data_IF_926107681857
#
_entry.id   IF_926107681857
#
_cell.length_a   1.000
_cell.length_b   1.000
_cell.length_c   1.000
_cell.angle_alpha   90.00
_cell.angle_beta   90.00
_cell.angle_gamma   90.00
#
_symmetry.space_group_name_H-M   'P 1'
#
loop_
_entity.id
_entity.type
_entity.pdbx_description
1 polymer ?
#
# COMPACT_ATOMS: atom_id res chain seq x y z
N UNK A 1 -26.05 -40.01 -40.15
CA UNK A 1 -24.52 -38.31 -39.45
C UNK A 1 -23.76 -39.67 -38.39
N UNK A 2 -22.86 -40.79 -38.67
CA UNK A 2 -22.15 -41.18 -37.61
C UNK A 2 -21.13 -40.21 -37.06
N UNK A 3 -21.10 -39.61 -35.63
CA UNK A 3 -20.51 -38.71 -35.20
C UNK A 3 -19.47 -39.56 -34.87
N UNK A 4 -18.35 -39.73 -35.25
CA UNK A 4 -16.71 -40.07 -34.86
C UNK A 4 -16.91 -40.02 -33.46
N UNK A 5 -16.69 -41.31 -32.37
CA UNK A 5 -15.94 -41.39 -31.01
C UNK A 5 -14.46 -41.03 -31.00
N UNK A 6 -14.27 -39.99 -30.86
CA UNK A 6 -13.08 -39.99 -30.54
C UNK A 6 -12.02 -40.74 -29.10
N UNK A 7 -11.65 -41.26 -30.08
CA UNK A 7 -10.89 -42.40 -28.89
C UNK A 7 -10.09 -41.75 -28.40
N UNK A 8 -10.44 -41.68 -26.46
CA UNK A 8 -9.66 -41.20 -25.57
C UNK A 8 -8.17 -42.47 -25.65
N UNK A 9 -7.30 -42.08 -25.48
CA UNK A 9 -5.77 -42.52 -25.43
C UNK A 9 -5.72 -42.95 -24.11
N UNK A 10 -5.94 -43.52 -23.24
CA UNK A 10 -5.81 -43.93 -21.59
C UNK A 10 -4.34 -43.77 -21.41
N UNK A 11 -3.43 -44.95 -21.93
CA UNK A 11 -1.77 -44.67 -21.50
C UNK A 11 -1.58 -43.72 -21.98
N UNK A 12 -1.53 -42.42 -22.72
CA UNK A 12 -1.00 -41.38 -23.33
C UNK A 12 -1.42 -40.23 -22.62
N UNK A 13 -2.25 -40.09 -21.72
CA UNK A 13 -3.16 -39.54 -20.65
C UNK A 13 -2.56 -39.86 -19.20
N UNK A 14 -2.11 -41.04 -19.25
CA UNK A 14 -1.29 -41.59 -17.64
C UNK A 14 0.27 -40.88 -17.93
N UNK A 15 0.71 -41.65 -19.03
CA UNK A 15 1.82 -40.47 -19.91
C UNK A 15 2.07 -39.49 -18.99
N UNK A 16 1.13 -38.13 -19.69
CA UNK A 16 1.22 -36.67 -19.44
C UNK A 16 0.75 -36.24 -18.09
N UNK A 17 0.21 -37.13 -17.28
CA UNK A 17 -0.03 -36.96 -16.08
C UNK A 17 0.90 -37.17 -15.20
N UNK A 18 1.87 -38.31 -15.52
CA UNK A 18 3.09 -39.02 -14.90
C UNK A 18 4.16 -37.83 -14.89
N UNK A 19 3.89 -37.35 -16.07
CA UNK A 19 5.06 -36.41 -16.44
C UNK A 19 4.89 -35.26 -15.74
N UNK A 20 4.18 -34.58 -15.73
CA UNK A 20 3.33 -33.28 -14.85
C UNK A 20 3.87 -33.35 -13.31
N UNK A 21 3.66 -34.52 -12.93
CA UNK A 21 3.48 -34.68 -11.56
C UNK A 21 4.68 -34.83 -11.27
N UNK A 22 6.06 -35.35 -11.99
CA UNK A 22 7.47 -35.26 -11.94
C UNK A 22 7.75 -33.66 -11.94
N UNK A 23 7.47 -33.33 -12.90
CA UNK A 23 7.69 -31.86 -13.22
C UNK A 23 7.48 -30.89 -12.11
N UNK A 24 5.94 -30.93 -11.46
CA UNK A 24 6.02 -30.29 -10.02
C UNK A 24 6.78 -30.66 -8.68
N UNK A 25 6.77 -32.04 -9.08
CA UNK A 25 7.84 -32.58 -7.43
C UNK A 25 9.28 -32.10 -7.61
N UNK A 26 10.06 -32.33 -8.82
CA UNK A 26 11.02 -31.20 -9.34
C UNK A 26 11.05 -29.96 -8.69
N UNK A 27 10.24 -29.48 -9.56
CA UNK A 27 10.11 -27.90 -9.35
C UNK A 27 9.88 -27.35 -7.63
N UNK A 28 8.82 -28.29 -7.14
CA UNK A 28 8.93 -28.35 -5.40
C UNK A 28 10.42 -28.34 -4.70
N UNK A 29 10.86 -29.84 -5.11
CA UNK A 29 11.80 -29.64 -4.53
C UNK A 29 13.35 -29.16 -5.01
N UNK A 30 13.15 -28.08 -6.32
CA UNK A 30 14.46 -27.26 -6.47
C UNK A 30 14.08 -26.29 -5.50
N UNK A 31 13.16 -25.78 -5.33
CA UNK A 31 12.82 -24.43 -5.11
C UNK A 31 13.18 -24.53 -3.49
N UNK A 32 12.60 -25.71 -3.04
CA UNK A 32 12.64 -26.33 -1.33
C UNK A 32 14.67 -26.60 -0.93
N UNK A 33 15.20 -26.92 -1.46
CA UNK A 33 16.68 -27.04 -1.46
C UNK A 33 17.30 -25.80 -1.84
N UNK A 34 16.61 -25.04 -2.73
CA UNK A 34 17.14 -23.39 -2.69
C UNK A 34 16.56 -22.90 -1.47
N UNK A 35 15.47 -22.90 -0.93
CA UNK A 35 14.82 -22.41 0.57
C UNK A 35 15.76 -22.73 1.42
N UNK A 36 15.87 -24.17 1.47
CA UNK A 36 16.47 -24.79 2.91
C UNK A 36 18.84 -24.09 2.92
N UNK A 37 18.76 -24.13 1.41
CA UNK A 37 20.34 -22.99 1.66
C UNK A 37 20.52 -22.01 2.15
N UNK A 38 19.24 -21.07 1.64
CA UNK A 38 19.05 -19.76 2.44
C UNK A 38 18.75 -19.96 3.68
N UNK A 39 18.18 -20.58 4.09
CA UNK A 39 17.86 -21.28 5.19
C UNK A 39 19.04 -21.35 6.56
N UNK A 40 19.61 -22.56 5.94
CA UNK A 40 21.14 -22.31 6.67
C UNK A 40 21.95 -21.27 7.05
N UNK A 41 22.07 -20.53 5.79
CA UNK A 41 22.72 -19.11 5.83
C UNK A 41 22.24 -18.55 6.67
N UNK A 42 21.44 -18.46 6.90
CA UNK A 42 20.24 -17.55 7.84
C UNK A 42 19.64 -18.20 8.88
N UNK A 43 19.58 -18.55 9.58
CA UNK A 43 19.31 -19.36 10.88
C UNK A 43 18.42 -18.95 11.80
N UNK A 44 17.14 -19.43 11.78
CA UNK A 44 16.00 -19.09 12.41
C UNK A 44 17.24 -18.92 13.98
N UNK A 45 16.53 -17.94 15.13
CA UNK A 45 17.38 -18.11 16.40
C UNK A 45 17.04 -18.76 16.81
N UNK A 46 17.84 -20.21 17.27
CA UNK A 46 17.68 -21.34 17.76
C UNK A 46 17.55 -20.80 19.27
N UNK A 47 17.13 -20.27 20.63
CA UNK A 47 17.22 -20.06 21.77
C UNK A 47 18.70 -20.04 22.75
N UNK A 48 19.44 -19.18 22.97
CA UNK A 48 20.88 -19.03 23.80
C UNK A 48 21.37 -17.36 23.72
N UNK A 49 21.12 -17.16 22.86
CA UNK A 49 21.60 -15.50 22.70
C UNK A 49 20.74 -14.84 22.70
N UNK A 50 20.51 -14.29 23.33
CA UNK A 50 19.37 -13.33 23.96
C UNK A 50 18.95 -12.23 22.27
N UNK A 51 17.47 -11.91 21.62
CA UNK A 51 17.50 -10.89 21.23
C UNK A 51 17.17 -9.83 20.86
N UNK A 52 19.14 -9.32 20.81
CA UNK A 52 18.89 -7.75 21.57
C UNK A 52 17.65 -6.94 20.84
N UNK A 53 17.36 -6.03 21.42
CA UNK A 53 15.62 -5.06 21.89
C UNK A 53 16.72 -4.44 20.86
N UNK A 54 15.77 -4.23 19.96
CA UNK A 54 15.69 -3.34 18.72
C UNK A 54 15.75 -1.63 20.02
N UNK A 55 16.05 -0.33 19.35
CA UNK A 55 16.33 0.27 19.68
C UNK A 55 14.74 1.53 19.20
N UNK A 56 13.66 1.34 19.75
CA UNK A 56 12.45 1.79 18.93
C UNK A 56 12.43 3.08 19.73
N UNK A 57 13.22 4.39 20.50
CA UNK A 57 13.17 5.65 20.37
C UNK A 57 13.53 6.15 19.35
N UNK A 58 14.56 5.64 18.89
CA UNK A 58 15.50 5.89 17.53
C UNK A 58 14.66 5.35 16.11
N UNK A 59 13.95 4.60 16.39
CA UNK A 59 12.72 4.04 14.97
C UNK A 59 12.05 5.37 14.97
N UNK A 60 11.77 5.50 16.14
CA UNK A 60 10.26 6.67 16.31
C UNK A 60 10.50 8.08 16.04
N UNK A 61 12.27 8.03 16.29
CA UNK A 61 12.44 9.53 16.18
C UNK A 61 12.96 10.20 14.63
N UNK A 62 12.88 8.92 14.03
CA UNK A 62 13.12 9.07 12.47
C UNK A 62 11.74 8.82 11.68
N UNK A 63 12.12 10.06 11.09
CA UNK A 63 10.48 11.06 10.69
C UNK A 63 11.52 11.55 8.79
N UNK A 64 12.18 10.99 8.39
CA UNK A 64 12.84 11.29 7.23
C UNK A 64 12.30 10.85 5.78
N UNK A 65 12.17 11.14 4.73
CA UNK A 65 11.54 10.77 3.55
C UNK A 65 11.49 9.53 3.21
N UNK A 66 12.55 8.92 3.47
CA UNK A 66 13.07 7.72 3.32
C UNK A 66 12.50 6.39 3.93
N UNK A 67 11.97 6.83 5.07
CA UNK A 67 11.03 6.42 6.14
C UNK A 67 10.14 6.31 5.68
N UNK A 68 9.24 7.06 5.14
CA UNK A 68 8.14 7.56 4.51
C UNK A 68 7.90 6.68 3.38
N UNK A 69 8.35 6.95 3.06
CA UNK A 69 8.46 6.31 1.55
C UNK A 69 8.74 4.32 1.85
N UNK A 70 9.47 4.11 2.70
CA UNK A 70 9.41 2.44 3.19
C UNK A 70 7.91 2.27 3.37
N UNK A 71 7.22 3.03 4.38
CA UNK A 71 6.45 3.13 5.41
C UNK A 71 5.06 2.87 4.13
N UNK A 72 5.32 3.71 3.14
CA UNK A 72 3.81 3.33 1.88
C UNK A 72 4.16 2.47 1.55
N UNK A 73 5.19 1.77 0.90
CA UNK A 73 5.56 0.57 -0.13
C UNK A 73 5.25 -0.88 0.73
N UNK A 74 5.30 -0.74 2.04
CA UNK A 74 4.80 -1.67 2.91
C UNK A 74 3.25 -1.55 3.42
N UNK A 75 2.83 -0.72 3.53
CA UNK A 75 1.09 -0.20 3.82
C UNK A 75 0.61 -0.58 2.37
N UNK A 76 0.92 -0.11 0.98
CA UNK A 76 0.20 -0.86 -0.38
C UNK A 76 0.45 -2.21 -0.47
N UNK A 77 1.99 -2.80 -0.50
CA UNK A 77 1.68 -4.03 -0.07
C UNK A 77 0.85 -5.31 0.87
N UNK A 78 0.92 -4.91 1.94
CA UNK A 78 0.36 -5.49 3.01
C UNK A 78 -0.88 -5.10 3.55
N UNK A 79 -1.29 -3.85 3.65
CA UNK A 79 -1.85 -3.10 4.51
C UNK A 79 -3.34 -3.00 3.95
N UNK A 80 -3.24 -2.47 2.35
CA UNK A 80 -4.44 -1.92 1.60
C UNK A 80 -5.70 -2.86 1.39
N UNK A 81 -5.63 -4.08 1.12
CA UNK A 81 -6.83 -4.88 1.00
C UNK A 81 -7.39 -4.62 2.76
N UNK A 82 -7.28 -4.57 3.55
CA UNK A 82 -8.18 -4.69 4.79
C UNK A 82 -8.44 -2.84 5.12
N UNK A 83 -7.61 -2.09 5.12
CA UNK A 83 -7.84 -0.80 5.06
C UNK A 83 -7.91 0.50 3.99
N UNK A 84 -7.86 0.11 3.00
CA UNK A 84 -8.10 0.98 1.73
C UNK A 84 -6.95 1.91 1.49
N UNK A 85 -6.37 2.17 0.17
CA UNK A 85 -5.70 3.15 0.11
C UNK A 85 -5.44 4.09 0.24
N UNK A 86 -7.15 4.67 1.03
CA UNK A 86 -7.09 6.25 1.40
C UNK A 86 -7.61 6.01 2.96
N UNK A 87 -7.09 4.58 3.75
CA UNK A 87 -7.12 4.13 5.26
C UNK A 87 -9.25 4.00 5.51
N UNK A 88 -10.05 3.98 4.16
CA UNK A 88 -11.65 3.96 4.08
C UNK A 88 -11.99 2.25 4.55
N UNK A 89 -10.64 1.81 4.12
CA UNK A 89 -11.08 0.18 3.72
C UNK A 89 -12.05 -0.77 4.46
N UNK A 90 -12.09 -0.63 5.69
CA UNK A 90 -13.14 -1.30 6.77
C UNK A 90 -13.68 -3.29 6.66
N UNK A 91 -12.83 -3.43 5.72
CA UNK A 91 -12.96 -5.29 5.50
C UNK A 91 -12.87 -5.47 6.97
N UNK A 92 -13.70 -6.52 7.27
CA UNK A 92 -13.37 -7.33 8.54
C UNK A 92 -13.40 -6.22 10.05
N UNK A 93 -13.98 -5.05 9.86
CA UNK A 93 -13.69 -4.27 10.75
C UNK A 93 -11.98 -4.09 10.95
N UNK A 94 -11.93 -3.62 9.47
CA UNK A 94 -10.29 -2.53 9.85
C UNK A 94 -10.92 -1.10 10.31
N UNK A 95 -9.53 -0.28 11.42
CA UNK A 95 -9.88 0.42 11.34
C UNK A 95 -10.17 1.62 10.16
N UNK A 96 -11.29 2.68 10.30
CA UNK A 96 -10.84 3.64 9.38
C UNK A 96 -9.64 4.71 10.11
N UNK A 97 -8.56 4.99 9.50
CA UNK A 97 -7.80 5.99 10.32
C UNK A 97 -8.00 7.09 9.87
N UNK A 98 -9.12 7.60 8.87
CA UNK A 98 -9.23 9.10 8.91
C UNK A 98 -10.18 9.53 10.11
N UNK A 99 -11.27 8.83 10.44
CA UNK A 99 -12.60 9.27 11.23
C UNK A 99 -12.42 8.47 12.51
N UNK A 100 -12.16 7.27 12.59
CA UNK A 100 -12.49 6.60 13.95
C UNK A 100 -11.30 6.21 15.15
N UNK A 101 -11.38 6.55 16.27
CA UNK A 101 -10.66 6.10 17.12
C UNK A 101 -9.80 4.97 17.55
N UNK A 102 -8.62 4.65 17.99
CA UNK A 102 -7.84 4.00 18.06
C UNK A 102 -7.79 3.08 19.48
N UNK A 103 -8.44 2.08 19.32
CA UNK A 103 -8.75 1.61 20.77
C UNK A 103 -7.79 0.29 21.39
N UNK A 104 -6.64 0.88 20.74
CA UNK A 104 -5.10 -0.02 21.71
C UNK A 104 -4.21 1.39 21.39
N UNK A 105 -4.27 2.55 21.70
CA UNK A 105 -3.65 3.25 21.86
C UNK A 105 -3.05 3.69 19.97
N UNK A 106 -3.24 4.99 19.86
CA UNK A 106 -2.87 5.81 18.82
C UNK A 106 -1.60 6.48 18.25
N UNK A 107 -1.07 6.02 19.96
CA UNK A 107 0.67 6.43 19.64
C UNK A 107 1.69 5.14 19.11
N UNK A 108 3.13 6.01 18.62
CA UNK A 108 3.67 4.92 17.66
C UNK A 108 4.04 3.89 18.66
N UNK A 109 4.06 3.81 19.53
CA UNK A 109 4.36 2.88 20.27
C UNK A 109 3.40 1.13 20.37
N UNK A 110 2.05 1.91 20.35
CA UNK A 110 0.78 1.06 20.10
C UNK A 110 0.50 0.24 19.26
N UNK A 111 0.63 1.57 18.15
CA UNK A 111 0.44 0.99 16.84
C UNK A 111 1.52 -0.34 16.15
N UNK A 112 2.87 0.30 16.43
CA UNK A 112 3.94 -1.05 16.51
C UNK A 112 3.80 -2.14 17.19
N UNK A 113 2.78 -2.52 18.55
CA UNK A 113 2.66 -3.41 19.28
C UNK A 113 1.48 -4.41 18.17
N UNK A 114 0.17 -3.14 17.77
CA UNK A 114 -0.83 -3.74 16.89
C UNK A 114 -0.31 -4.55 15.75
N UNK A 115 0.90 -4.19 15.08
CA UNK A 115 1.87 -4.70 14.27
C UNK A 115 2.29 -5.97 14.90
N UNK A 116 2.98 -6.09 15.57
CA UNK A 116 3.33 -6.99 16.02
C UNK A 116 3.21 -8.38 16.60
N UNK A 117 1.43 -7.81 17.26
CA UNK A 117 0.92 -8.68 18.45
C UNK A 117 -0.31 -9.13 17.50
N UNK A 118 -0.70 -8.68 16.83
CA UNK A 118 -2.24 -8.04 16.15
C UNK A 118 -3.10 -8.01 17.26
N UNK A 119 -4.27 -7.43 16.50
CA UNK A 119 -5.09 -7.27 17.17
C UNK A 119 -6.71 -6.97 16.69
N UNK A 120 -7.57 -7.89 17.56
CA UNK A 120 -9.29 -8.69 17.25
C UNK A 120 -8.53 -9.55 15.99
N UNK A 121 -9.32 -8.58 14.60
CA UNK A 121 -9.78 -9.38 13.49
C UNK A 121 -8.11 -8.87 12.29
N UNK A 122 -7.96 -8.16 13.12
CA UNK A 122 -6.10 -7.78 12.42
C UNK A 122 -5.11 -9.09 13.08
N UNK A 123 -4.28 -9.77 11.88
CA UNK A 123 -3.39 -10.83 12.22
C UNK A 123 -1.72 -9.93 12.70
N UNK A 124 -1.49 -10.78 13.32
CA UNK A 124 0.33 -9.99 13.50
C UNK A 124 0.97 -10.21 12.31
N UNK A 125 1.98 -8.87 12.47
CA UNK A 125 2.65 -8.81 10.98
C UNK A 125 3.99 -9.73 11.00
N UNK A 126 4.24 -10.98 11.40
CA UNK A 126 5.72 -11.63 12.17
C UNK A 126 6.60 -10.57 10.97
N UNK A 127 6.33 -11.09 9.42
CA UNK A 127 6.83 -11.15 8.07
C UNK A 127 7.87 -10.13 7.68
N UNK A 128 7.13 -8.79 8.76
CA UNK A 128 7.64 -7.60 9.04
C UNK A 128 8.66 -7.03 9.34
N UNK A 129 9.96 -6.88 9.52
CA UNK A 129 11.18 -6.26 10.23
C UNK A 129 10.53 -5.19 11.33
N UNK A 130 11.02 -4.73 12.20
CA UNK A 130 11.15 -3.65 13.07
C UNK A 130 11.13 -2.58 12.64
N UNK A 131 11.88 -2.38 11.41
CA UNK A 131 12.16 -1.38 10.47
C UNK A 131 10.98 -0.81 10.14
N UNK A 132 10.51 -1.89 9.28
CA UNK A 132 9.10 -1.72 8.65
C UNK A 132 7.89 -1.27 8.93
N UNK A 133 7.68 -2.17 10.30
CA UNK A 133 6.95 -1.59 11.63
C UNK A 133 6.57 -0.22 11.53
N UNK A 134 7.94 0.17 12.52
CA UNK A 134 7.87 1.54 12.95
C UNK A 134 7.42 2.37 10.99
N UNK A 135 8.34 2.64 10.05
CA UNK A 135 7.95 2.95 9.13
C UNK A 135 6.52 2.97 8.54
N UNK A 136 5.37 1.97 8.64
CA UNK A 136 4.24 2.09 8.13
C UNK A 136 3.65 2.57 9.11
N UNK A 137 4.03 2.59 10.56
CA UNK A 137 3.53 3.21 11.67
C UNK A 137 3.36 4.78 11.61
N UNK A 138 4.24 5.29 10.88
CA UNK A 138 4.91 6.65 10.79
C UNK A 138 4.31 6.80 9.41
N UNK A 139 3.82 6.20 8.20
CA UNK A 139 3.02 6.59 6.90
C UNK A 139 1.82 6.45 7.63
N UNK A 140 1.27 5.65 8.08
CA UNK A 140 -0.52 6.07 8.44
C UNK A 140 -0.82 6.94 9.52
N UNK A 141 0.14 7.63 10.50
CA UNK A 141 0.58 8.66 10.92
C UNK A 141 0.24 9.92 10.35
N UNK A 142 1.05 10.22 9.47
CA UNK A 142 1.39 11.16 8.42
C UNK A 142 0.35 11.38 7.27
N UNK A 143 -0.32 10.12 6.60
CA UNK A 143 -1.21 10.28 5.64
C UNK A 143 -2.70 10.52 6.23
N UNK A 144 -2.85 9.95 6.87
CA UNK A 144 -4.53 10.16 7.38
C UNK A 144 -4.45 10.47 8.58
N UNK A 145 -3.97 10.37 10.06
CA UNK A 145 -3.99 10.93 11.20
C UNK A 145 -3.76 12.50 11.56
N UNK A 146 -3.12 12.78 10.86
CA UNK A 146 -1.87 14.41 10.94
C UNK A 146 -3.42 15.78 10.47
N UNK A 147 -3.74 15.60 9.40
CA UNK A 147 -4.72 16.31 8.70
C UNK A 147 -6.10 15.58 9.11
N UNK A 148 -6.34 14.73 9.05
CA UNK A 148 -8.08 14.00 9.13
C UNK A 148 -8.20 13.66 10.12
N UNK A 149 -7.23 13.04 11.35
CA UNK A 149 -7.82 12.83 12.51
C UNK A 149 -6.80 13.15 13.64
N UNK A 150 -6.73 14.06 13.82
CA UNK A 150 -5.44 15.22 14.78
C UNK A 150 -5.98 14.69 15.83
N UNK A 151 -7.48 14.18 16.27
CA UNK A 151 -7.32 13.69 17.75
C UNK A 151 -6.41 12.75 18.27
N UNK A 152 -6.07 11.59 16.92
CA UNK A 152 -5.79 10.54 17.34
C UNK A 152 -3.86 10.80 16.87
N UNK A 153 -3.59 11.97 16.50
CA UNK A 153 -2.30 11.90 16.32
C UNK A 153 -1.54 12.68 17.39
N UNK A 154 -0.68 11.76 17.95
CA UNK A 154 0.38 11.85 19.02
C UNK A 154 1.42 12.34 18.62
N UNK A 155 1.73 13.62 19.50
CA UNK A 155 3.07 14.30 19.18
C UNK A 155 4.04 13.62 19.55
N UNK A 156 5.13 13.32 18.87
CA UNK A 156 6.63 13.02 19.17
C UNK A 156 7.74 14.11 20.06
N UNK A 157 7.68 13.87 21.49
CA UNK A 157 8.70 14.98 22.14
C UNK A 157 9.43 14.03 22.30
N UNK A 158 10.42 15.15 23.18
CA UNK A 158 11.73 14.57 23.42
C UNK A 158 11.22 13.67 24.35
N UNK A 159 10.32 14.29 25.43
CA UNK A 159 9.77 13.30 26.67
C UNK A 159 8.99 12.03 26.69
N UNK A 160 8.39 11.88 25.47
CA UNK A 160 8.20 10.32 24.62
C UNK A 160 9.08 9.93 24.11
N UNK A 161 10.27 11.01 23.76
CA UNK A 161 11.19 9.66 23.16
C UNK A 161 12.19 9.33 24.59
N UNK A 162 12.25 9.85 26.03
CA UNK A 162 13.62 9.52 26.79
C UNK A 162 12.29 8.65 27.56
N UNK A 163 11.24 8.48 27.91
CA UNK A 163 10.18 7.34 29.20
C UNK A 163 8.90 6.68 28.04
N UNK A 164 9.22 6.71 27.03
CA UNK A 164 8.45 5.64 26.11
C UNK A 164 8.51 4.01 26.96
N UNK A 165 7.23 3.57 26.79
CA UNK A 165 7.07 2.36 27.58
C UNK A 165 7.58 1.05 26.98
N UNK A 166 8.60 1.20 26.33
CA UNK A 166 9.19 0.39 25.07
C UNK A 166 11.02 -0.53 26.16
N UNK A 167 11.24 -1.20 25.97
CA UNK A 167 12.19 -1.92 26.82
C UNK A 167 13.81 -1.11 26.39
N UNK A 168 14.76 -1.18 27.51
CA UNK A 168 15.79 -0.54 26.75
C UNK A 168 16.62 -1.45 25.65
N UNK A 169 17.36 -0.92 24.87
CA UNK A 169 17.78 -1.30 24.05
C UNK A 169 19.02 -2.55 24.29
N UNK A 170 19.63 -3.39 23.85
CA UNK A 170 20.55 -4.66 24.02
C UNK A 170 20.48 -5.07 25.62
N UNK A 171 19.02 -5.26 26.13
CA UNK A 171 18.65 -5.87 27.28
C UNK A 171 18.45 -7.17 26.90
N UNK A 172 18.86 -8.49 27.70
CA UNK A 172 18.79 -10.05 27.31
C UNK A 172 17.57 -10.04 28.31
N UNK A 173 16.98 -9.20 28.72
CA UNK A 173 15.85 -10.00 30.00
C UNK A 173 14.51 -9.47 28.79
N UNK A 174 14.09 -9.18 28.38
CA UNK A 174 12.62 -9.09 27.47
C UNK A 174 12.39 -10.14 26.98
N UNK A 175 12.04 -10.89 28.04
CA UNK A 175 11.14 -12.57 27.33
C UNK A 175 10.02 -12.28 26.62
N UNK A 176 10.65 -11.89 24.84
CA UNK A 176 9.53 -11.74 24.17
C UNK A 176 9.21 -12.52 22.64
N UNK A 177 8.46 -13.67 22.66
CA UNK A 177 8.69 -14.49 21.56
C UNK A 177 8.28 -13.66 20.57
N UNK A 178 9.40 -12.92 19.62
CA UNK A 178 9.24 -12.58 18.49
C UNK A 178 10.56 -13.46 17.33
N UNK A 179 9.67 -13.98 16.18
CA UNK A 179 10.90 -15.16 15.22
C UNK A 179 11.74 -14.25 14.71
N UNK A 180 12.32 -12.77 14.59
CA UNK A 180 13.01 -12.03 13.58
C UNK A 180 14.53 -12.07 14.25
N UNK A 181 15.19 -12.66 14.45
CA UNK A 181 16.94 -12.20 15.02
C UNK A 181 17.70 -11.02 14.02
N UNK A 182 18.68 -10.72 14.91
CA UNK A 182 19.87 -9.77 14.37
C UNK A 182 19.59 -8.66 13.07
N UNK A 183 19.04 -7.44 13.56
CA UNK A 183 18.72 -6.01 13.09
C UNK A 183 20.23 -5.77 12.20
N UNK A 184 21.05 -6.59 11.76
CA UNK A 184 22.47 -7.02 11.37
C UNK A 184 21.97 -5.89 9.88
N UNK A 185 22.13 -4.60 10.10
CA UNK A 185 22.13 -4.11 8.43
C UNK A 185 22.59 -4.71 7.29
N UNK A 186 21.96 -5.17 6.75
CA UNK A 186 22.23 -5.50 5.22
C UNK A 186 21.24 -4.54 4.15
N UNK A 187 21.83 -3.76 3.80
CA UNK A 187 21.43 -3.29 2.63
C UNK A 187 20.43 -4.48 1.70
N UNK A 188 19.15 -4.32 1.82
CA UNK A 188 18.10 -4.89 0.95
C UNK A 188 19.13 -4.75 -0.22
N UNK A 189 20.01 -5.52 -1.08
CA UNK A 189 19.78 -5.99 -2.78
C UNK A 189 19.27 -7.20 -2.64
N UNK A 190 17.65 -6.94 -2.46
CA UNK A 190 16.65 -7.47 -3.55
C UNK A 190 16.95 -6.77 -4.76
N UNK A 191 17.19 -7.60 -5.35
CA UNK A 191 16.68 -7.27 -7.11
C UNK A 191 15.21 -7.04 -7.54
N UNK A 192 15.22 -5.38 -7.03
CA UNK A 192 14.18 -4.96 -7.16
C UNK A 192 13.58 -4.93 -8.49
N UNK A 193 14.64 -4.80 -9.76
CA UNK A 193 14.22 -4.59 -11.06
C UNK A 193 13.08 -6.29 -11.60
N UNK A 194 13.07 -7.45 -10.88
CA UNK A 194 12.24 -8.31 -11.03
C UNK A 194 10.88 -7.79 -10.96
N UNK A 195 10.71 -7.43 -9.76
CA UNK A 195 8.99 -7.07 -9.37
C UNK A 195 8.54 -5.85 -9.49
N UNK A 196 9.58 -4.87 -9.45
CA UNK A 196 9.23 -3.71 -9.82
C UNK A 196 8.63 -3.19 -11.11
N UNK A 197 9.85 -3.96 -11.47
CA UNK A 197 9.83 -3.47 -13.07
C UNK A 197 8.34 -3.56 -14.12
N UNK A 198 7.35 -4.39 -13.66
CA UNK A 198 6.20 -4.91 -13.82
C UNK A 198 5.25 -3.44 -13.58
N UNK A 199 5.46 -2.65 -12.13
CA UNK A 199 5.09 -1.30 -11.99
C UNK A 199 6.07 -0.37 -12.02
N UNK A 200 6.51 -0.10 -12.27
CA UNK A 200 7.75 1.25 -12.63
C UNK A 200 8.05 1.46 -14.26
N UNK A 201 6.37 1.66 -15.11
CA UNK A 201 6.32 1.99 -15.75
C UNK A 201 5.77 3.30 -15.84
N UNK A 202 6.95 4.66 -16.18
CA UNK A 202 6.87 5.86 -16.04
C UNK A 202 6.76 6.41 -14.47
N UNK A 203 6.93 7.26 -14.14
CA UNK A 203 6.16 8.52 -13.16
C UNK A 203 4.55 8.52 -13.80
N UNK A 204 3.93 7.45 -13.08
CA UNK A 204 2.59 7.98 -12.82
C UNK A 204 2.35 8.57 -11.93
N UNK A 205 1.74 10.17 -11.56
CA UNK A 205 0.90 10.65 -10.47
C UNK A 205 0.25 9.71 -10.37
N UNK A 206 -0.41 9.47 -9.26
CA UNK A 206 -1.76 8.76 -9.02
C UNK A 206 -3.05 9.49 -9.75
N UNK A 207 -4.26 8.71 -10.11
CA UNK A 207 -5.08 9.38 -10.78
C UNK A 207 -5.63 10.60 -9.78
N UNK A 208 -5.45 10.90 -8.64
CA UNK A 208 -5.81 12.51 -7.71
C UNK A 208 -4.45 13.35 -8.26
N UNK A 209 -3.77 13.28 -8.50
CA UNK A 209 -2.53 13.92 -8.79
C UNK A 209 -2.30 14.74 -10.06
N UNK A 210 -2.18 13.49 -11.29
CA UNK A 210 -2.65 13.92 -12.47
C UNK A 210 -3.67 14.30 -12.58
N UNK A 211 -5.08 14.31 -12.29
CA UNK A 211 -6.10 15.33 -12.19
C UNK A 211 -6.06 16.69 -11.86
N UNK A 212 -5.24 16.95 -11.24
CA UNK A 212 -4.75 18.03 -10.18
C UNK A 212 -3.82 18.89 -11.11
N UNK A 213 -2.96 17.80 -11.84
CA UNK A 213 -1.77 18.80 -12.95
C UNK A 213 -2.94 18.92 -13.94
N UNK A 214 -3.41 18.36 -14.54
CA UNK A 214 -4.21 18.87 -15.68
C UNK A 214 -5.02 19.77 -15.55
N UNK A 215 -5.62 20.09 -14.25
CA UNK A 215 -6.65 21.09 -13.98
C UNK A 215 -5.76 22.50 -13.72
N UNK A 216 -4.61 22.38 -12.95
CA UNK A 216 -3.46 23.22 -12.73
C UNK A 216 -3.10 23.84 -14.41
N UNK A 217 -2.74 23.46 -14.85
CA UNK A 217 -2.75 23.75 -16.09
C UNK A 217 -3.76 24.59 -17.43
N UNK A 218 -4.96 24.52 -17.17
CA UNK A 218 -5.92 25.18 -17.81
C UNK A 218 -6.46 26.62 -16.88
N UNK A 219 -6.92 27.53 -17.92
CA UNK A 219 -7.14 29.06 -17.34
C UNK A 219 -8.62 29.27 -16.85
N UNK A 220 -8.57 28.58 -15.12
CA UNK A 220 -9.78 29.01 -14.40
C UNK A 220 -9.87 29.97 -13.71
N UNK A 221 -11.18 30.65 -13.56
CA UNK A 221 -11.12 31.36 -12.71
C UNK A 221 -10.58 30.57 -10.69
N UNK A 222 -10.41 31.30 -10.12
CA UNK A 222 -10.09 30.61 -8.44
C UNK A 222 -11.31 29.56 -7.97
N UNK A 223 -12.12 30.22 -8.24
CA UNK A 223 -13.32 29.72 -7.94
C UNK A 223 -14.04 28.40 -8.50
N UNK A 224 -13.61 28.31 -9.88
CA UNK A 224 -13.69 27.16 -10.59
C UNK A 224 -12.62 26.10 -10.17
N UNK A 225 -11.39 26.69 -10.36
CA UNK A 225 -10.54 25.65 -9.65
C UNK A 225 -10.11 25.15 -8.35
N UNK A 226 -11.07 26.10 -7.54
CA UNK A 226 -11.45 25.15 -6.65
C UNK A 226 -12.82 23.76 -6.84
N UNK A 227 -13.90 24.01 -7.34
CA UNK A 227 -14.28 23.46 -7.89
C UNK A 227 -14.18 22.14 -8.72
N UNK A 228 -12.62 22.15 -9.52
CA UNK A 228 -12.30 20.95 -10.26
C UNK A 228 -11.34 20.53 -9.45
N UNK A 229 -10.55 21.33 -8.76
CA UNK A 229 -9.61 20.53 -7.83
C UNK A 229 -10.11 19.59 -7.04
N UNK A 230 -11.21 19.48 -6.44
CA UNK A 230 -11.90 18.69 -5.60
C UNK A 230 -10.85 18.42 -4.31
N UNK A 231 -11.14 19.50 -3.37
CA UNK A 231 -10.81 19.36 -1.78
C UNK A 231 -10.73 17.80 -1.37
N UNK A 232 -11.46 17.08 -1.55
CA UNK A 232 -11.91 15.48 -0.99
C UNK A 232 -12.28 14.52 -2.29
N UNK A 233 -11.67 15.11 -3.65
CA UNK A 233 -11.38 13.96 -4.86
C UNK A 233 -11.00 12.73 -4.68
N UNK A 234 -11.68 11.25 -4.53
CA UNK A 234 -10.50 10.24 -4.00
C UNK A 234 -10.07 9.75 -5.46
N UNK A 235 -9.25 8.71 -5.28
CA UNK A 235 -8.63 8.30 -6.43
C UNK A 235 -9.27 7.74 -7.31
N UNK A 236 -10.38 7.06 -7.02
CA UNK A 236 -11.77 6.28 -7.74
C UNK A 236 -12.10 7.38 -8.50
N UNK A 237 -12.55 8.65 -8.22
CA UNK A 237 -13.75 9.69 -8.45
C UNK A 237 -12.31 10.04 -9.55
N UNK A 238 -11.05 10.42 -9.53
CA UNK A 238 -10.46 11.35 -10.63
C UNK A 238 -10.09 9.87 -11.23
N UNK A 239 -10.04 8.83 -11.39
CA UNK A 239 -9.38 7.62 -12.00
C UNK A 239 -11.29 7.47 -13.21
N UNK A 240 -12.92 7.85 -12.60
CA UNK A 240 -13.52 8.13 -13.45
C UNK A 240 -13.27 9.40 -14.46
N UNK A 241 -13.02 10.23 -13.60
CA UNK A 241 -12.79 11.48 -14.76
C UNK A 241 -11.81 11.55 -15.70
N UNK A 242 -10.29 11.02 -15.30
CA UNK A 242 -9.72 10.97 -16.20
C UNK A 242 -10.32 9.62 -17.82
N UNK A 243 -10.58 8.50 -17.05
CA UNK A 243 -11.49 7.55 -18.05
C UNK A 243 -12.68 8.40 -18.91
N UNK A 244 -13.89 9.50 -18.39
CA UNK A 244 -14.51 9.56 -19.02
C UNK A 244 -14.00 11.04 -19.62
N UNK A 245 -12.65 11.57 -19.63
CA UNK A 245 -12.03 12.46 -20.40
C UNK A 245 -11.66 12.08 -21.42
N UNK A 246 -11.19 10.79 -21.86
CA UNK A 246 -10.41 10.26 -22.79
C UNK A 246 -11.73 9.59 -23.62
N UNK A 247 -13.28 9.32 -22.99
CA UNK A 247 -14.12 8.80 -23.66
C UNK A 247 -14.60 9.66 -25.15
N UNK A 248 -15.21 9.13 -26.25
CA UNK A 248 -14.89 9.68 -26.91
C UNK A 248 -16.71 10.59 -27.51
N UNK A 249 -17.79 9.86 -26.45
CA UNK A 249 -18.69 10.71 -26.01
C UNK A 249 -18.18 11.89 -24.70
N UNK A 250 -18.67 13.07 -25.20
CA UNK A 250 -18.50 14.34 -24.04
C UNK A 250 -19.33 14.54 -23.32
N UNK A 251 -20.79 13.56 -23.57
CA UNK A 251 -21.26 13.90 -22.62
C UNK A 251 -21.33 13.20 -21.37
N UNK A 252 -20.67 11.82 -21.88
CA UNK A 252 -20.06 10.93 -20.08
C UNK A 252 -19.34 11.52 -19.12
N UNK A 253 -18.65 12.89 -19.86
CA UNK A 253 -17.75 13.50 -18.96
C UNK A 253 -18.66 14.52 -18.12
N UNK A 254 -19.34 14.62 -18.91
CA UNK A 254 -20.37 15.52 -18.07
C UNK A 254 -21.16 15.19 -17.23
N UNK A 255 -21.65 13.92 -17.52
CA UNK A 255 -22.21 13.08 -16.44
C UNK A 255 -21.23 12.57 -15.22
N UNK A 256 -20.19 12.64 -15.64
CA UNK A 256 -19.28 11.47 -14.70
C UNK A 256 -18.84 12.97 -13.53
N UNK A 257 -18.30 13.91 -14.08
CA UNK A 257 -18.00 15.37 -13.71
C UNK A 257 -18.58 16.02 -12.68
N UNK A 258 -20.27 15.57 -13.34
CA UNK A 258 -21.20 16.26 -12.31
C UNK A 258 -21.52 15.16 -11.03
N UNK A 259 -21.11 13.47 -11.35
CA UNK A 259 -21.45 12.52 -10.80
C UNK A 259 -20.37 12.54 -9.09
N UNK A 260 -19.14 13.06 -9.59
CA UNK A 260 -18.07 13.12 -8.74
C UNK A 260 -17.42 14.42 -8.27
N UNK A 261 -18.20 15.82 -9.22
CA UNK A 261 -17.65 17.05 -8.08
C UNK A 261 -19.02 17.65 -8.18
N UNK A 262 -18.91 17.82 -7.02
CA UNK A 262 -20.96 18.01 -6.91
C UNK A 262 -21.37 19.41 -7.32
N UNK A 263 -20.21 20.34 -7.09
CA UNK A 263 -20.55 21.93 -7.37
C UNK A 263 -20.30 21.88 -8.68
N UNK A 264 -20.02 20.99 -9.79
CA UNK A 264 -20.28 20.87 -11.00
C UNK A 264 -21.17 20.60 -11.33
N UNK A 265 -22.21 19.83 -10.81
CA UNK A 265 -23.51 20.01 -11.67
C UNK A 265 -24.45 20.77 -11.64
N UNK A 266 -24.27 21.90 -10.60
CA UNK A 266 -24.53 23.08 -11.48
C UNK A 266 -23.83 24.50 -12.57
N UNK A 267 -23.01 23.74 -12.89
CA UNK A 267 -22.09 24.26 -14.19
C UNK A 267 -23.84 23.85 -15.54
N UNK A 268 -23.90 25.05 -16.18
CA UNK A 268 -24.22 24.64 -17.78
C UNK A 268 -23.56 23.54 -18.40
N UNK A 269 -24.30 22.66 -18.64
CA UNK A 269 -22.97 21.47 -19.76
C UNK A 269 -22.71 22.26 -20.99
N UNK A 270 -22.67 23.21 -21.45
CA UNK A 270 -21.62 23.73 -22.33
C UNK A 270 -20.30 24.08 -21.30
N UNK A 271 -20.67 24.73 -20.54
CA UNK A 271 -19.46 25.16 -19.50
C UNK A 271 -18.93 24.02 -19.10
N UNK A 272 -18.93 22.53 -18.83
CA UNK A 272 -18.23 21.28 -18.20
C UNK A 272 -17.51 20.91 -20.00
N UNK A 273 -18.70 20.82 -20.64
CA UNK A 273 -17.65 20.59 -21.76
C UNK A 273 -16.55 21.31 -22.60
N UNK A 274 -16.78 22.67 -22.67
CA UNK A 274 -15.27 23.75 -22.75
C UNK A 274 -14.39 23.39 -22.07
N UNK A 275 -14.70 22.85 -20.96
CA UNK A 275 -13.25 22.98 -20.05
C UNK A 275 -13.30 21.38 -20.28
N UNK A 276 -13.22 20.62 -20.49
CA UNK A 276 -13.01 19.11 -21.02
C UNK A 276 -12.37 19.44 -22.37
N UNK A 277 -13.02 19.99 -23.34
CA UNK A 277 -11.68 20.81 -24.22
C UNK A 277 -10.26 21.30 -24.11
N UNK A 278 -10.42 21.98 -22.96
CA UNK A 278 -8.80 22.60 -22.32
C UNK A 278 -8.24 21.56 -22.18
N UNK A 279 -8.74 20.69 -20.90
CA UNK A 279 -7.82 19.52 -20.13
C UNK A 279 -7.35 18.59 -21.49
N UNK A 280 -7.90 18.04 -22.73
CA UNK A 280 -7.81 17.30 -23.21
C UNK A 280 -6.86 18.22 -24.13
N UNK A 281 -6.47 19.12 -24.47
CA UNK A 281 -5.22 20.17 -24.94
C UNK A 281 -4.06 20.00 -24.07
N UNK A 282 -4.32 19.73 -22.86
CA UNK A 282 -3.08 19.87 -21.59
C UNK A 282 -2.62 18.45 -21.81
N UNK A 283 -3.51 17.33 -22.11
CA UNK A 283 -3.23 16.16 -21.65
C UNK A 283 -2.75 15.01 -22.31
N UNK A 284 -1.28 14.32 -21.76
CA UNK A 284 -0.59 14.04 -22.38
C UNK A 284 -1.19 13.10 -23.80
N UNK A 285 -0.16 12.89 -25.02
CA UNK A 285 -1.18 12.17 -26.18
C UNK A 285 -0.99 10.79 -25.95
N UNK A 286 -0.73 10.44 -25.00
CA UNK A 286 -1.00 8.98 -24.28
C UNK A 286 -1.56 9.06 -22.81
N UNK A 287 -2.58 9.21 -22.75
CA UNK A 287 -3.83 8.62 -21.81
C UNK A 287 -4.14 7.29 -22.14
N UNK A 288 -2.30 6.55 -21.81
CA UNK A 288 -2.58 5.39 -21.82
C UNK A 288 -3.31 4.34 -20.59
N UNK A 289 -4.81 4.46 -20.46
CA UNK A 289 -5.52 3.75 -19.52
C UNK A 289 -5.58 2.26 -19.35
#
# INVERSE_FOLDING_TARGET
MNASRATSHPLLWSLVLIAFVVIIAFYFRFWFQRGEAVGVTHPRPTGGAGVEVPDHAAFIARLDEDVLELGRQVYEANCVVCHGLDGMGGVNGARLFPTEEFRNGADPWSQYLTLSRGYNLMPAQPMLSTEEKHAVTHFVREQFLREQNPSQYTEITEEYLANGPWPAPGGADAEAPHPHGRNARKALTIPVKAVSAQFTVAVSLGPQDQWRQLVAGIPLSEAERQQWMGHHLSPWAARQLLTALADEDPDVFVQTAGDHLPPISLLPASRVRAIREQLLDQAPSSLDL
#
